data_IF_465923686323
#
_entry.id   IF_465923686323
#
_cell.length_a   1.000
_cell.length_b   1.000
_cell.length_c   1.000
_cell.angle_alpha   90.00
_cell.angle_beta   90.00
_cell.angle_gamma   90.00
#
_symmetry.space_group_name_H-M   'P 1'
#
loop_
_entity.id
_entity.type
_entity.pdbx_description
1 polymer ?
#
# COMPACT_ATOMS: atom_id res chain seq x y z
N UNK A 1 9.90 -5.76 19.73
CA UNK A 1 8.47 -6.61 19.61
C UNK A 1 7.80 -5.97 20.72
N UNK A 2 6.77 -5.70 20.57
CA UNK A 2 5.71 -4.71 21.45
C UNK A 2 4.95 -5.57 22.36
N UNK A 3 5.37 -7.36 22.21
CA UNK A 3 4.61 -8.22 22.81
C UNK A 3 5.17 -8.74 23.93
N UNK A 4 6.43 -8.05 24.05
CA UNK A 4 7.61 -8.47 25.15
C UNK A 4 7.63 -7.46 26.11
N UNK A 5 6.50 -6.71 26.76
CA UNK A 5 6.78 -5.89 27.50
C UNK A 5 5.37 -5.81 27.99
N UNK A 6 4.60 -6.83 29.10
CA UNK A 6 3.20 -7.22 29.62
C UNK A 6 2.98 -5.62 29.71
N UNK A 7 3.42 -4.38 30.25
CA UNK A 7 3.09 -3.13 30.72
C UNK A 7 2.52 -2.03 29.56
N UNK A 8 2.65 -2.84 28.17
CA UNK A 8 2.46 -2.11 26.62
C UNK A 8 1.01 -2.48 26.52
N UNK A 9 0.55 -3.91 26.81
CA UNK A 9 -0.56 -4.73 26.25
C UNK A 9 -1.45 -4.25 26.83
N UNK A 10 -1.99 -3.64 28.25
CA UNK A 10 -2.46 -3.80 29.32
C UNK A 10 -3.71 -2.47 28.72
N UNK A 11 -3.39 -1.08 28.34
CA UNK A 11 -3.80 -0.20 27.71
C UNK A 11 -3.96 -0.18 26.39
N UNK A 12 -3.71 -1.42 24.91
CA UNK A 12 -4.31 -1.30 23.58
C UNK A 12 -5.31 -2.52 23.71
N UNK A 13 -6.56 -1.55 23.22
CA UNK A 13 -7.93 -2.11 22.92
C UNK A 13 -7.89 -2.72 21.06
N UNK A 14 -7.05 -1.92 20.76
CA UNK A 14 -6.90 -2.03 18.96
C UNK A 14 -5.40 -2.57 18.18
N UNK A 15 -5.05 -3.28 17.68
CA UNK A 15 -4.31 -3.29 16.67
C UNK A 15 -4.55 -3.36 15.17
N UNK A 16 -4.65 -2.20 14.76
CA UNK A 16 -4.88 -2.36 12.89
C UNK A 16 -3.53 -2.26 12.36
N UNK A 17 -2.79 -2.65 11.41
CA UNK A 17 -1.55 -3.21 10.99
C UNK A 17 -2.15 -3.13 9.34
N UNK A 18 -1.47 -1.75 8.29
CA UNK A 18 -1.68 -1.70 7.10
C UNK A 18 -0.06 -1.92 6.55
N UNK A 19 -0.06 -2.99 5.48
CA UNK A 19 1.29 -2.85 4.88
C UNK A 19 1.08 -3.02 3.50
N UNK A 20 1.88 -2.75 2.80
CA UNK A 20 2.09 -3.30 1.57
C UNK A 20 2.09 -4.90 0.91
N UNK A 21 1.80 -5.04 0.06
CA UNK A 21 1.49 -6.54 -0.55
C UNK A 21 3.05 -6.97 -1.30
N UNK A 22 3.71 -5.46 -2.08
CA UNK A 22 4.48 -5.59 -3.29
C UNK A 22 4.44 -6.56 -3.95
N UNK A 23 5.45 -7.53 -4.47
CA UNK A 23 5.42 -8.42 -4.93
C UNK A 23 4.74 -9.58 -5.47
N UNK A 24 4.34 -10.38 -4.05
CA UNK A 24 3.62 -11.74 -3.53
C UNK A 24 2.86 -11.35 -2.44
N UNK A 25 1.67 -10.96 -2.69
CA UNK A 25 1.01 -11.13 -1.75
C UNK A 25 1.15 -12.45 -1.07
N UNK A 26 0.59 -13.31 -1.62
CA UNK A 26 0.89 -14.60 -0.80
C UNK A 26 2.33 -15.02 0.16
N UNK A 27 3.21 -14.78 -0.64
CA UNK A 27 4.35 -14.41 0.89
C UNK A 27 4.14 -13.51 1.67
N UNK A 28 3.60 -12.23 1.39
CA UNK A 28 3.43 -11.05 2.59
C UNK A 28 2.42 -11.58 3.70
N UNK A 29 1.33 -12.68 2.96
CA UNK A 29 0.79 -13.13 4.06
C UNK A 29 1.24 -14.22 4.97
N UNK A 30 2.15 -15.19 4.21
CA UNK A 30 2.70 -15.92 4.93
C UNK A 30 3.09 -15.19 6.61
N UNK A 31 4.27 -14.30 5.81
CA UNK A 31 4.76 -13.56 6.58
C UNK A 31 4.62 -12.97 8.07
N UNK A 32 3.13 -12.23 7.49
CA UNK A 32 2.11 -11.64 8.35
C UNK A 32 1.34 -12.77 9.81
N UNK A 33 0.98 -13.74 9.32
CA UNK A 33 0.78 -14.94 9.92
C UNK A 33 1.76 -15.00 11.29
N UNK A 34 3.19 -15.38 10.55
CA UNK A 34 4.50 -15.78 11.31
C UNK A 34 4.56 -14.49 12.28
N UNK A 35 4.49 -13.60 12.11
CA UNK A 35 4.81 -12.54 12.47
C UNK A 35 3.78 -12.33 13.82
N UNK A 36 2.59 -12.92 13.48
CA UNK A 36 1.62 -12.37 14.27
C UNK A 36 1.88 -13.52 15.84
N UNK A 37 1.99 -14.78 15.09
CA UNK A 37 2.51 -15.96 15.97
C UNK A 37 3.50 -15.76 17.10
N UNK A 38 4.53 -15.53 16.06
CA UNK A 38 5.83 -15.31 17.13
C UNK A 38 5.87 -14.37 18.47
N UNK A 39 5.17 -13.03 17.79
CA UNK A 39 4.90 -12.39 18.69
C UNK A 39 3.49 -12.64 19.78
N UNK A 40 2.90 -14.44 19.84
CA UNK A 40 1.73 -14.87 20.60
C UNK A 40 0.28 -13.96 20.61
N UNK A 41 0.32 -13.61 18.92
CA UNK A 41 -1.01 -13.33 18.85
C UNK A 41 -1.57 -13.77 17.36
N UNK A 42 -1.31 -15.39 17.87
CA UNK A 42 -2.01 -16.04 16.49
C UNK A 42 -3.69 -16.02 16.46
N UNK A 43 -3.01 -15.44 14.43
CA UNK A 43 -4.42 -15.48 14.19
C UNK A 43 -5.52 -16.66 14.15
N UNK A 44 -6.71 -16.54 13.75
CA UNK A 44 -7.56 -18.02 13.56
C UNK A 44 -6.95 -18.45 12.11
N UNK A 45 -6.89 -19.81 11.97
CA UNK A 45 -6.72 -20.38 10.75
C UNK A 45 -7.32 -20.44 9.57
N UNK A 46 -8.66 -19.75 9.68
CA UNK A 46 -9.76 -19.19 8.83
C UNK A 46 -9.81 -17.92 8.79
N UNK A 47 -8.71 -17.23 9.30
CA UNK A 47 -8.44 -15.62 9.38
C UNK A 47 -8.72 -14.74 7.98
N UNK A 48 -9.30 -13.71 7.56
CA UNK A 48 -9.30 -13.16 6.45
C UNK A 48 -8.61 -11.73 6.66
N UNK A 49 -7.85 -11.27 5.49
CA UNK A 49 -7.21 -10.05 5.44
C UNK A 49 -8.02 -9.00 5.12
N UNK A 50 -8.32 -7.72 5.63
CA UNK A 50 -9.52 -6.95 5.56
C UNK A 50 -9.79 -6.94 6.30
N UNK A 51 -10.21 -7.80 7.50
CA UNK A 51 -11.27 -7.92 8.74
C UNK A 51 -10.62 -7.85 10.36
N UNK A 52 -11.80 -7.82 10.80
CA UNK A 52 -11.24 -7.42 12.19
C UNK A 52 -11.48 -8.72 13.25
N UNK A 53 -10.66 -9.35 14.03
CA UNK A 53 -11.19 -10.76 15.32
C UNK A 53 -9.97 -10.15 16.16
N UNK A 54 -11.14 -10.42 17.57
CA UNK A 54 -10.49 -10.71 19.25
C UNK A 54 -9.84 -11.71 18.81
N UNK A 55 -8.49 -11.17 19.83
CA UNK A 55 -7.80 -12.40 20.20
C UNK A 55 -7.08 -11.82 21.65
N UNK A 56 -6.94 -12.40 22.67
CA UNK A 56 -6.47 -12.22 24.22
C UNK A 56 -7.30 -10.84 24.19
N UNK A 57 -8.31 -10.31 24.14
CA UNK A 57 -9.21 -9.04 24.00
C UNK A 57 -8.83 -7.69 23.34
N UNK A 58 -7.83 -8.15 22.45
CA UNK A 58 -7.90 -7.11 21.38
C UNK A 58 -8.26 -7.07 20.26
N UNK A 59 -8.87 -5.92 19.62
CA UNK A 59 -9.29 -6.39 18.23
C UNK A 59 -8.17 -6.41 17.69
N UNK A 60 -7.62 -7.01 16.62
CA UNK A 60 -6.37 -7.06 15.68
C UNK A 60 -7.68 -7.15 14.45
N UNK A 61 -6.64 -6.32 13.76
CA UNK A 61 -7.33 -6.37 11.77
C UNK A 61 -5.47 -6.17 11.13
N UNK A 62 -5.48 -6.92 9.88
CA UNK A 62 -4.24 -6.40 9.03
C UNK A 62 -4.97 -6.22 7.84
N UNK A 63 -4.34 -5.24 6.99
CA UNK A 63 -5.00 -5.05 5.60
C UNK A 63 -3.72 -4.47 4.74
N UNK A 64 -3.77 -5.40 3.98
CA UNK A 64 -2.48 -5.63 2.76
C UNK A 64 -2.97 -4.71 1.74
N UNK A 65 -1.97 -3.63 1.55
CA UNK A 65 -2.48 -3.00 0.19
C UNK A 65 -1.76 -3.61 -1.27
N UNK A 66 -2.72 -3.04 -2.06
CA UNK A 66 -3.84 -2.29 -2.55
C UNK A 66 -5.30 -2.99 -1.48
N UNK A 67 -5.38 -3.81 -2.16
CA UNK A 67 -6.95 -4.72 -1.70
C UNK A 67 -6.88 -6.12 -1.11
N UNK A 68 -5.90 -6.65 -0.26
CA UNK A 68 -5.89 -7.66 0.12
C UNK A 68 -5.81 -8.67 -0.32
N UNK A 69 -5.54 -8.84 -1.91
CA UNK A 69 -6.01 -9.96 -3.17
C UNK A 69 -5.14 -9.71 -4.19
N UNK A 70 -4.36 -8.47 -4.39
CA UNK A 70 -3.45 -8.07 -5.38
C UNK A 70 -2.16 -7.91 -5.27
N UNK A 71 -1.23 -7.99 -5.33
CA UNK A 71 0.26 -7.48 -5.56
C UNK A 71 0.15 -5.87 -5.59
N UNK A 72 1.44 -5.03 -5.09
CA UNK A 72 1.26 -3.60 -5.21
C UNK A 72 1.58 -3.12 -3.91
N UNK A 73 1.48 -1.71 -3.81
CA UNK A 73 1.35 -0.51 -2.45
C UNK A 73 0.76 0.56 -2.51
N UNK A 74 0.85 1.18 -1.64
CA UNK A 74 0.14 2.35 -1.69
C UNK A 74 0.31 2.97 -2.64
N UNK A 75 1.54 3.08 -3.80
CA UNK A 75 1.98 3.84 -5.10
C UNK A 75 0.42 3.18 -6.07
N UNK A 76 0.27 2.18 -6.07
CA UNK A 76 -0.57 1.24 -6.99
C UNK A 76 -1.87 1.64 -6.40
N UNK A 77 -2.64 1.85 -5.62
CA UNK A 77 -3.45 2.55 -4.86
C UNK A 77 -3.88 3.56 -5.31
N UNK A 78 -2.61 4.47 -5.15
CA UNK A 78 -2.77 6.04 -5.14
C UNK A 78 -2.71 6.08 -7.03
N UNK A 79 -2.07 6.02 -7.95
CA UNK A 79 -2.20 5.99 -8.96
C UNK A 79 -3.59 5.49 -9.71
N UNK A 80 -4.43 4.70 -9.24
CA UNK A 80 -5.63 4.37 -9.77
C UNK A 80 -6.86 5.22 -9.13
N UNK A 81 -6.51 6.64 -8.19
CA UNK A 81 -6.77 7.58 -8.18
C UNK A 81 -7.17 8.89 -8.28
N UNK A 82 -6.22 9.01 -9.28
CA UNK A 82 -5.66 10.10 -9.95
C UNK A 82 -6.96 10.67 -10.65
N UNK A 83 -6.82 11.99 -10.37
CA UNK A 83 -7.89 12.67 -11.49
C UNK A 83 -7.61 13.35 -12.78
N UNK A 84 -6.15 13.83 -12.84
CA UNK A 84 -5.38 13.60 -14.16
C UNK A 84 -5.18 12.62 -14.96
N UNK A 85 -5.97 11.48 -15.35
CA UNK A 85 -5.56 10.47 -15.96
C UNK A 85 -4.92 10.63 -17.24
N UNK A 86 -5.09 11.32 -17.81
CA UNK A 86 -4.38 11.49 -19.14
C UNK A 86 -3.24 11.97 -18.92
N UNK A 87 -2.43 12.34 -18.13
CA UNK A 87 -0.61 12.31 -17.94
C UNK A 87 -0.04 10.63 -17.85
N UNK A 88 -1.09 9.69 -17.30
CA UNK A 88 -0.62 8.44 -16.93
C UNK A 88 -0.16 7.64 -18.38
N UNK A 89 -0.80 8.31 -19.65
CA UNK A 89 -0.07 7.34 -21.05
C UNK A 89 1.11 8.14 -21.46
N UNK A 90 1.59 9.22 -21.29
CA UNK A 90 2.50 9.80 -21.31
C UNK A 90 3.67 9.35 -20.06
N UNK A 91 3.53 9.09 -19.10
CA UNK A 91 4.62 8.64 -18.06
C UNK A 91 4.61 6.87 -18.73
N UNK A 92 3.40 6.43 -19.10
CA UNK A 92 3.78 4.92 -19.69
C UNK A 92 4.49 5.25 -20.81
N UNK A 93 4.36 5.74 -21.56
CA UNK A 93 5.08 6.09 -22.95
C UNK A 93 6.86 6.62 -22.54
N UNK A 94 6.91 7.14 -21.41
CA UNK A 94 8.36 7.64 -20.96
C UNK A 94 9.13 6.34 -20.14
N UNK A 95 8.71 5.49 -19.60
CA UNK A 95 8.75 4.31 -19.11
C UNK A 95 9.46 3.22 -19.97
N UNK A 96 8.81 3.13 -20.96
CA UNK A 96 8.53 2.18 -22.55
C UNK A 96 9.65 2.90 -23.14
N UNK A 97 10.45 4.42 -23.38
CA UNK A 97 11.10 4.87 -24.09
C UNK A 97 12.38 4.41 -23.31
N UNK A 98 12.20 4.40 -21.61
CA UNK A 98 13.45 3.29 -20.69
C UNK A 98 13.59 2.36 -20.95
N UNK A 99 12.95 1.54 -21.55
CA UNK A 99 13.36 0.13 -21.44
C UNK A 99 13.84 -0.02 -22.64
N UNK A 100 13.86 0.56 -23.61
CA UNK A 100 13.87 0.61 -25.04
C UNK A 100 15.89 1.11 -25.22
N UNK A 101 16.20 1.92 -24.30
CA UNK A 101 17.00 2.99 -24.11
C UNK A 101 18.44 1.63 -23.74
N UNK A 102 19.64 2.53 -23.62
CA UNK A 102 20.86 1.87 -23.43
C UNK A 102 20.90 1.73 -21.92
N UNK A 103 20.08 2.63 -21.10
CA UNK A 103 19.93 1.99 -19.60
C UNK A 103 18.56 1.39 -19.07
N UNK A 104 18.20 0.07 -19.69
CA UNK A 104 16.62 -0.22 -19.35
C UNK A 104 16.43 -0.02 -17.90
N UNK A 105 15.14 -0.46 -17.11
CA UNK A 105 15.35 -0.88 -16.01
C UNK A 105 15.83 -2.40 -15.79
N UNK A 106 16.64 -2.36 -15.04
CA UNK A 106 16.72 -3.71 -14.16
C UNK A 106 15.76 -4.81 -14.90
N UNK A 107 16.62 -6.34 -15.41
CA UNK A 107 15.70 -7.07 -15.38
C UNK A 107 14.62 -8.00 -13.98
N UNK A 108 15.29 -7.55 -12.87
CA UNK A 108 14.66 -7.54 -11.59
C UNK A 108 13.90 -6.32 -11.19
N UNK A 109 13.46 -5.51 -11.97
CA UNK A 109 12.65 -5.08 -11.64
C UNK A 109 11.46 -4.60 -11.12
N UNK A 110 10.73 -4.51 -9.95
CA UNK A 110 9.41 -4.94 -9.62
C UNK A 110 8.34 -3.81 -10.28
N UNK A 111 7.14 -4.40 -9.95
CA UNK A 111 5.89 -3.63 -10.54
C UNK A 111 5.93 -3.14 -9.38
N UNK A 112 5.96 -2.87 -8.16
CA UNK A 112 6.31 -1.63 -7.24
C UNK A 112 7.01 -0.84 -7.24
N UNK A 113 8.24 -0.93 -7.85
CA UNK A 113 9.17 -0.45 -7.78
C UNK A 113 8.93 0.49 -9.54
N UNK A 114 8.17 0.06 -10.45
CA UNK A 114 7.80 0.89 -11.91
C UNK A 114 6.50 1.99 -10.90
N UNK A 115 5.65 1.39 -10.25
CA UNK A 115 4.44 2.25 -9.67
C UNK A 115 5.29 3.46 -8.82
N UNK A 116 5.95 3.31 -7.93
CA UNK A 116 7.18 4.18 -7.64
C UNK A 116 7.82 5.35 -8.31
N UNK A 117 8.04 4.59 -9.77
CA UNK A 117 8.46 5.58 -10.23
C UNK A 117 7.23 6.71 -11.22
N UNK A 118 6.31 5.58 -11.35
CA UNK A 118 5.17 6.22 -12.45
C UNK A 118 4.63 7.20 -11.32
N UNK A 119 4.47 7.19 -9.88
CA UNK A 119 3.89 8.23 -9.15
C UNK A 119 5.11 9.71 -9.28
N UNK A 120 5.97 9.30 -9.03
CA UNK A 120 7.09 10.33 -8.63
C UNK A 120 6.85 11.00 -9.80
N UNK A 121 7.07 10.33 -11.25
CA UNK A 121 6.64 11.56 -12.55
C UNK A 121 5.16 12.02 -12.40
N UNK A 122 4.31 11.18 -12.14
CA UNK A 122 3.27 11.93 -12.06
C UNK A 122 3.30 13.17 -11.39
N UNK A 123 3.78 13.18 -10.24
CA UNK A 123 3.64 14.22 -9.34
C UNK A 123 4.71 15.25 -9.27
N UNK A 124 5.75 14.89 -10.41
CA UNK A 124 6.89 16.01 -11.20
C UNK A 124 6.11 16.83 -12.24
N UNK A 125 5.17 16.09 -12.93
CA UNK A 125 4.67 16.68 -14.02
C UNK A 125 3.41 17.96 -13.71
N UNK A 126 3.29 17.60 -12.59
CA UNK A 126 1.75 18.24 -11.91
C UNK A 126 2.88 19.54 -10.92
N UNK A 127 3.85 19.32 -10.57
CA UNK A 127 4.73 20.52 -9.31
C UNK A 127 4.88 21.90 -10.24
N UNK A 128 5.36 22.20 -11.72
CA UNK A 128 4.83 23.16 -12.26
C UNK A 128 3.59 23.76 -12.52
N UNK A 129 2.26 22.94 -12.13
CA UNK A 129 1.24 23.78 -12.17
C UNK A 129 0.67 24.59 -10.36
N UNK A 130 1.69 23.63 -9.30
CA UNK A 130 0.90 23.63 -8.10
C UNK A 130 2.47 24.58 -7.44
N UNK A 131 3.28 25.40 -7.66
CA UNK A 131 3.96 26.22 -6.97
C UNK A 131 4.85 25.47 -6.01
N UNK A 132 5.19 24.20 -6.60
CA UNK A 132 5.71 23.30 -5.50
C UNK A 132 5.53 22.50 -4.09
N UNK A 133 4.12 22.86 -3.97
CA UNK A 133 3.50 22.39 -2.90
C UNK A 133 2.76 21.17 -3.14
N UNK A 134 3.56 19.93 -2.51
CA UNK A 134 2.91 18.41 -2.45
C UNK A 134 1.65 18.04 -1.96
N UNK A 135 1.15 18.91 -0.92
CA UNK A 135 0.26 18.95 -0.31
C UNK A 135 -1.40 19.08 -1.28
N UNK A 136 -0.69 20.32 -2.15
CA UNK A 136 -1.67 20.94 -2.45
C UNK A 136 -2.09 19.95 -3.71
N UNK A 137 -1.10 19.41 -4.49
CA UNK A 137 -1.10 17.67 -5.44
C UNK A 137 -2.06 16.75 -4.64
N UNK A 138 -1.73 16.13 -3.83
CA UNK A 138 -2.73 15.69 -2.98
C UNK A 138 -4.12 16.03 -2.97
N UNK A 139 -3.96 16.76 -2.09
CA UNK A 139 -5.90 17.63 -2.14
C UNK A 139 -6.75 17.54 -3.15
N UNK A 140 -5.82 18.13 -4.53
CA UNK A 140 -6.49 18.43 -5.32
C UNK A 140 -6.48 17.09 -6.26
N UNK A 141 -5.68 16.53 -6.83
CA UNK A 141 -5.27 15.29 -8.09
C UNK A 141 -5.50 13.80 -7.39
N UNK A 142 -5.72 13.75 -6.12
CA UNK A 142 -5.78 12.52 -5.98
C UNK A 142 -7.93 12.32 -5.31
N UNK A 143 -8.33 11.45 -5.93
CA UNK A 143 -9.84 11.50 -5.24
C UNK A 143 -10.07 10.14 -4.35
N UNK A 144 -9.66 10.71 -3.36
CA UNK A 144 -9.89 9.63 -2.06
C UNK A 144 -11.31 9.25 -1.86
N UNK A 145 -12.67 9.74 -3.02
CA UNK A 145 -13.82 9.40 -2.96
C UNK A 145 -13.68 7.86 -3.85
N UNK A 146 -12.99 7.60 -4.56
CA UNK A 146 -12.90 6.59 -5.71
C UNK A 146 -12.98 5.33 -5.33
N UNK A 147 -13.45 4.45 -5.99
CA UNK A 147 -14.14 3.50 -5.04
C UNK A 147 -12.84 2.44 -4.77
N UNK A 148 -11.28 2.03 -5.67
CA UNK A 148 -10.12 1.79 -4.99
C UNK A 148 -9.68 1.81 -3.32
N UNK A 149 -10.25 3.41 -3.00
CA UNK A 149 -10.22 3.21 -1.46
C UNK A 149 -11.10 2.55 -0.46
N UNK A 150 -12.30 2.21 -0.96
CA UNK A 150 -13.54 1.64 0.16
C UNK A 150 -12.90 0.57 0.62
N UNK A 151 -12.44 -0.63 0.12
CA UNK A 151 -11.67 -1.66 0.99
C UNK A 151 -11.21 -0.94 2.14
N UNK A 152 -9.98 -0.17 2.20
CA UNK A 152 -9.57 0.58 2.85
C UNK A 152 -10.19 1.22 4.03
N UNK A 153 -11.20 2.08 3.43
CA UNK A 153 -11.83 2.75 4.22
C UNK A 153 -13.09 2.28 5.14
N UNK A 154 -13.75 1.09 4.66
CA UNK A 154 -13.83 -0.15 5.45
C UNK A 154 -13.34 -0.59 6.26
N UNK A 155 -12.23 -1.14 6.25
CA UNK A 155 -11.24 -1.50 7.05
C UNK A 155 -10.90 -0.62 8.47
N UNK A 156 -10.91 0.41 8.25
CA UNK A 156 -10.08 1.67 9.31
C UNK A 156 -11.61 1.69 10.31
#
# INVERSE_FOLDING_TARGET
SITNQPENLENINSLLVIVDADDDINIRKLDLIQIFDDNGLKLPDNYQFGTKVSIKGITVGIFIMPDNSSNGSLETLVLQSVKSTQLLPCIDGAIACRNHSTKPFNQNTTTNQIDKTKLEFYISMLLADYDFNHRDIIDNEIDFSNSCFSNLKSFI
#
